data_IF_978792217167
#
_entry.id   IF_978792217167
#
_cell.length_a   1.000
_cell.length_b   1.000
_cell.length_c   1.000
_cell.angle_alpha   90.00
_cell.angle_beta   90.00
_cell.angle_gamma   90.00
#
_symmetry.space_group_name_H-M   'P 1'
#
loop_
_entity.id
_entity.type
_entity.pdbx_description
1 polymer ?
#
# COMPACT_ATOMS: atom_id res chain seq x y z
N UNK A 1 33.52 -52.14 0.39
CA UNK A 1 32.27 -51.76 0.88
C UNK A 1 32.30 -50.47 0.14
N UNK A 2 31.68 -51.12 -1.18
CA UNK A 2 31.71 -49.27 -2.03
C UNK A 2 30.21 -48.69 -1.57
N UNK A 3 29.87 -47.72 -1.54
CA UNK A 3 28.66 -47.35 -1.27
C UNK A 3 27.85 -47.21 -2.65
N UNK A 4 27.04 -47.30 -3.44
CA UNK A 4 26.26 -47.17 -4.79
C UNK A 4 25.64 -45.82 -4.36
N UNK A 5 26.33 -44.83 -5.11
CA UNK A 5 25.60 -43.26 -5.38
C UNK A 5 24.97 -43.85 -6.20
N UNK A 6 23.42 -44.21 -5.77
CA UNK A 6 22.44 -43.76 -6.76
C UNK A 6 21.35 -43.04 -6.29
N UNK A 7 21.20 -41.58 -6.71
CA UNK A 7 20.63 -39.95 -6.47
C UNK A 7 20.35 -39.78 -7.69
N UNK A 8 20.21 -39.97 -8.69
CA UNK A 8 19.95 -38.80 -9.80
C UNK A 8 18.48 -38.87 -10.61
N UNK A 9 17.91 -38.09 -10.10
CA UNK A 9 16.70 -37.18 -11.90
C UNK A 9 15.72 -38.39 -11.72
N UNK A 10 14.46 -38.31 -11.22
CA UNK A 10 13.06 -38.30 -11.81
C UNK A 10 11.99 -37.34 -11.09
N UNK A 11 12.73 -36.82 -10.64
CA UNK A 11 11.26 -35.28 -10.22
C UNK A 11 10.66 -34.12 -11.33
N UNK A 12 11.81 -33.94 -12.16
CA UNK A 12 11.63 -33.29 -13.48
C UNK A 12 10.78 -33.41 -14.45
N UNK A 13 10.40 -34.72 -14.46
CA UNK A 13 9.25 -34.73 -15.87
C UNK A 13 7.58 -34.29 -15.76
N UNK A 14 7.43 -34.67 -14.51
CA UNK A 14 5.41 -34.76 -14.06
C UNK A 14 5.50 -33.10 -14.24
N UNK A 15 6.57 -32.20 -13.05
CA UNK A 15 6.03 -30.69 -13.28
C UNK A 15 6.31 -30.26 -14.70
N UNK A 16 7.27 -30.45 -15.41
CA UNK A 16 7.03 -30.20 -16.96
C UNK A 16 5.66 -30.37 -17.40
N UNK A 17 5.27 -31.32 -17.40
CA UNK A 17 4.22 -31.90 -18.22
C UNK A 17 2.75 -31.45 -17.71
N UNK A 18 2.35 -31.15 -16.22
CA UNK A 18 2.17 -30.17 -15.48
C UNK A 18 1.39 -29.21 -15.84
N UNK A 19 3.11 -28.34 -16.44
CA UNK A 19 3.03 -27.41 -17.26
C UNK A 19 3.08 -27.17 -18.15
N UNK A 20 2.82 -27.47 -18.95
CA UNK A 20 2.68 -27.75 -20.37
C UNK A 20 1.32 -27.74 -20.31
N UNK A 21 0.68 -28.70 -19.77
CA UNK A 21 -0.73 -29.06 -19.93
C UNK A 21 -1.50 -27.74 -19.63
N UNK A 22 -1.41 -26.99 -18.47
CA UNK A 22 -1.88 -25.62 -17.99
C UNK A 22 -1.44 -24.34 -18.93
N UNK A 23 -0.44 -24.48 -19.66
CA UNK A 23 -0.60 -23.35 -20.95
C UNK A 23 -1.45 -24.14 -22.33
N UNK A 24 -1.75 -25.42 -22.48
CA UNK A 24 -2.40 -25.85 -23.49
C UNK A 24 -4.15 -25.69 -22.93
N UNK A 25 -3.83 -24.72 -21.88
CA UNK A 25 -5.90 -24.61 -21.56
C UNK A 25 -6.53 -23.42 -21.96
N UNK A 26 -7.64 -23.47 -22.78
CA UNK A 26 -8.32 -22.16 -23.09
C UNK A 26 -8.05 -21.06 -21.75
N UNK A 27 -8.08 -20.05 -22.15
CA UNK A 27 -7.74 -18.72 -21.53
C UNK A 27 -9.53 -18.69 -20.68
N UNK A 28 -10.03 -19.52 -20.62
CA UNK A 28 -11.48 -19.30 -20.03
C UNK A 28 -11.39 -20.53 -19.11
N UNK A 29 -10.56 -21.53 -19.17
CA UNK A 29 -10.99 -22.42 -17.87
C UNK A 29 -9.17 -22.13 -16.86
N UNK A 30 -8.40 -21.56 -17.87
CA UNK A 30 -7.16 -20.95 -17.02
C UNK A 30 -7.62 -19.90 -16.00
N UNK A 31 -8.24 -19.25 -16.58
CA UNK A 31 -8.79 -17.77 -15.74
C UNK A 31 -10.14 -18.59 -14.31
N UNK A 32 -10.88 -19.34 -15.08
CA UNK A 32 -11.48 -20.27 -13.88
C UNK A 32 -10.98 -20.44 -12.75
N UNK A 33 -9.80 -21.29 -13.28
CA UNK A 33 -9.17 -22.47 -12.37
C UNK A 33 -8.17 -21.01 -11.32
N UNK A 34 -7.57 -19.77 -11.82
CA UNK A 34 -7.08 -19.03 -11.16
C UNK A 34 -8.30 -18.73 -10.29
N UNK A 35 -9.50 -18.31 -10.93
CA UNK A 35 -10.49 -17.58 -9.74
C UNK A 35 -10.89 -18.50 -8.59
N UNK A 36 -10.70 -19.69 -9.15
CA UNK A 36 -11.31 -20.45 -7.66
C UNK A 36 -10.04 -20.96 -6.83
N UNK A 37 -8.47 -20.44 -7.42
CA UNK A 37 -7.34 -20.84 -6.08
C UNK A 37 -7.55 -19.27 -5.68
N UNK A 38 -8.09 -18.32 -6.38
CA UNK A 38 -7.85 -17.56 -5.65
C UNK A 38 -9.34 -17.27 -4.57
N UNK A 39 -10.04 -17.72 -4.90
CA UNK A 39 -11.69 -18.08 -4.06
C UNK A 39 -11.33 -18.96 -2.55
N UNK A 40 -10.38 -19.84 -3.02
CA UNK A 40 -9.94 -20.56 -1.51
C UNK A 40 -8.77 -20.66 -0.73
N UNK A 41 -7.87 -20.21 -1.58
CA UNK A 41 -6.57 -19.65 -0.99
C UNK A 41 -6.26 -17.91 -0.66
N UNK A 42 -5.68 -17.68 0.28
CA UNK A 42 -5.31 -16.25 0.72
C UNK A 42 -4.36 -15.34 -0.77
N UNK A 43 -4.82 -14.68 -0.82
CA UNK A 43 -3.97 -13.91 -1.84
C UNK A 43 -2.54 -14.07 -2.26
N UNK A 44 -1.95 -13.76 -0.83
CA UNK A 44 -0.58 -14.05 -0.65
C UNK A 44 -0.18 -15.48 -0.57
N UNK A 45 -0.89 -16.45 -1.28
CA UNK A 45 -0.63 -17.61 -1.13
C UNK A 45 -0.70 -17.86 -2.88
N UNK A 46 -1.54 -17.32 -3.26
CA UNK A 46 -1.66 -17.15 -4.76
C UNK A 46 -0.48 -16.75 -5.54
N UNK A 47 0.13 -15.02 -5.10
CA UNK A 47 1.28 -14.55 -5.07
C UNK A 47 2.53 -15.86 -4.91
N UNK A 48 2.79 -15.84 -3.87
CA UNK A 48 3.61 -17.38 -3.53
C UNK A 48 3.80 -18.33 -4.14
N UNK A 49 2.75 -19.11 -4.66
CA UNK A 49 2.33 -19.74 -5.58
C UNK A 49 2.89 -19.33 -6.90
N UNK A 50 2.45 -18.43 -7.60
CA UNK A 50 2.79 -17.82 -8.82
C UNK A 50 4.64 -17.46 -8.99
N UNK A 51 4.92 -16.92 -7.84
CA UNK A 51 6.17 -17.09 -7.54
C UNK A 51 6.97 -18.50 -7.79
N UNK A 52 6.55 -18.84 -6.95
CA UNK A 52 7.42 -21.00 -7.05
C UNK A 52 6.80 -21.72 -8.37
N UNK A 53 5.92 -21.22 -8.97
CA UNK A 53 5.43 -22.09 -10.07
C UNK A 53 5.31 -21.63 -11.53
N UNK A 54 6.74 -21.52 -12.47
CA UNK A 54 7.02 -20.54 -13.27
C UNK A 54 5.61 -20.83 -14.27
N UNK A 55 4.83 -21.95 -14.29
CA UNK A 55 4.06 -22.17 -15.08
C UNK A 55 2.61 -21.32 -14.67
N UNK A 56 2.76 -21.73 -13.95
CA UNK A 56 1.28 -20.89 -12.88
C UNK A 56 1.31 -18.99 -13.73
N UNK A 57 3.09 -18.78 -13.11
CA UNK A 57 3.22 -17.20 -13.43
C UNK A 57 2.92 -16.80 -14.81
N UNK A 58 3.19 -17.65 -15.51
CA UNK A 58 2.90 -17.79 -17.25
C UNK A 58 1.54 -17.73 -18.07
N UNK A 59 1.17 -18.76 -17.06
CA UNK A 59 -0.54 -18.73 -17.13
C UNK A 59 -1.21 -17.50 -16.40
N UNK A 60 -1.16 -17.18 -15.51
CA UNK A 60 -1.53 -15.92 -15.37
C UNK A 60 -1.21 -14.93 -15.85
N UNK A 61 0.12 -14.49 -16.88
CA UNK A 61 0.29 -13.78 -17.76
C UNK A 61 -0.67 -13.82 -18.85
N UNK A 62 -0.74 -14.84 -19.23
CA UNK A 62 -1.65 -15.39 -20.38
C UNK A 62 -3.18 -15.04 -20.13
N UNK A 63 -3.77 -14.98 -18.57
CA UNK A 63 -5.09 -14.66 -18.31
C UNK A 63 -5.02 -12.90 -18.17
N UNK A 64 -4.97 -12.54 -19.13
CA UNK A 64 -5.05 -11.01 -19.30
C UNK A 64 -6.10 -10.22 -18.58
N UNK A 65 -5.64 -9.12 -17.20
CA UNK A 65 -6.48 -8.41 -16.77
C UNK A 65 -6.65 -9.09 -15.82
N UNK A 66 -6.60 -10.80 -15.29
CA UNK A 66 -6.77 -11.53 -13.72
C UNK A 66 -6.26 -10.13 -12.50
N UNK A 67 -5.55 -9.65 -12.26
CA UNK A 67 -4.87 -8.69 -11.36
C UNK A 67 -6.31 -7.87 -11.05
N UNK A 68 -6.30 -7.32 -12.11
CA UNK A 68 -7.32 -5.98 -12.24
C UNK A 68 -8.75 -6.49 -12.23
N UNK A 69 -9.22 -8.02 -12.49
CA UNK A 69 -10.49 -8.52 -11.75
C UNK A 69 -10.49 -8.67 -10.34
N UNK A 70 -8.96 -9.00 -10.10
CA UNK A 70 -9.03 -9.38 -8.31
C UNK A 70 -8.96 -8.15 -7.24
N UNK A 71 -8.48 -6.97 -8.32
CA UNK A 71 -8.46 -5.71 -7.43
C UNK A 71 -10.34 -5.34 -7.41
N UNK A 72 -10.63 -4.83 -8.69
CA UNK A 72 -12.08 -4.66 -8.89
C UNK A 72 -13.12 -5.92 -8.09
N UNK A 73 -12.92 -7.15 -7.74
CA UNK A 73 -13.59 -8.07 -6.81
C UNK A 73 -13.41 -7.85 -5.54
N UNK A 74 -12.79 -6.96 -5.19
CA UNK A 74 -12.18 -6.46 -3.30
C UNK A 74 -12.61 -5.12 -3.61
N UNK A 75 -13.40 -4.36 -4.54
CA UNK A 75 -13.97 -2.95 -4.64
C UNK A 75 -13.21 -2.32 -4.28
N UNK A 76 -11.81 -1.93 -4.87
CA UNK A 76 -10.58 -1.40 -5.23
C UNK A 76 -10.30 -0.80 -6.58
N UNK A 77 -10.13 0.56 -6.12
CA UNK A 77 -10.62 1.27 -7.73
C UNK A 77 -9.16 1.76 -8.46
N UNK A 78 -9.02 1.98 -9.54
CA UNK A 78 -7.68 2.17 -10.59
C UNK A 78 -6.97 2.64 -9.94
N UNK A 79 -5.60 2.18 -9.81
CA UNK A 79 -5.06 3.43 -9.76
C UNK A 79 -4.65 4.58 -9.97
N UNK A 80 -4.73 5.30 -9.73
CA UNK A 80 -4.75 6.75 -9.93
C UNK A 80 -3.07 7.12 -10.74
N UNK A 81 -3.95 7.05 -11.96
CA UNK A 81 -2.42 6.44 -12.94
C UNK A 81 -2.50 7.81 -13.83
N UNK A 82 -1.47 8.66 -14.13
CA UNK A 82 -0.74 9.37 -15.29
C UNK A 82 -1.43 9.05 -16.22
N UNK A 83 -1.80 9.93 -17.40
CA UNK A 83 -2.92 9.94 -18.62
C UNK A 83 -1.46 8.26 -19.53
N UNK A 84 -2.33 7.53 -19.49
CA UNK A 84 -1.73 6.43 -20.56
C UNK A 84 -0.74 7.11 -21.61
N UNK A 85 0.75 6.49 -21.15
CA UNK A 85 1.86 6.93 -22.34
C UNK A 85 1.15 5.97 -23.70
N UNK A 86 1.06 6.53 -24.84
CA UNK A 86 0.88 6.23 -25.58
C UNK A 86 1.82 5.01 -25.96
N UNK A 87 1.56 3.22 -25.75
CA UNK A 87 2.71 2.55 -26.48
C UNK A 87 2.66 1.46 -24.75
N UNK A 88 2.22 1.70 -23.81
CA UNK A 88 2.09 0.94 -22.57
C UNK A 88 1.52 -0.81 -23.06
N UNK A 89 2.49 -1.76 -23.32
CA UNK A 89 2.25 -3.10 -23.40
C UNK A 89 1.43 -3.38 -22.47
N UNK A 90 0.59 -4.65 -23.10
CA UNK A 90 -0.51 -5.51 -22.09
C UNK A 90 -0.09 -5.75 -20.92
N UNK A 91 1.38 -6.41 -20.95
CA UNK A 91 1.92 -7.60 -20.06
C UNK A 91 2.73 -6.46 -19.06
N UNK A 92 2.48 -5.22 -19.50
CA UNK A 92 3.26 -3.95 -18.21
C UNK A 92 1.78 -3.56 -17.57
N UNK A 93 0.67 -3.81 -18.06
CA UNK A 93 -0.30 -3.28 -17.38
C UNK A 93 -0.56 -4.30 -16.41
N UNK A 94 -0.22 -4.96 -16.55
CA UNK A 94 -0.61 -6.93 -15.86
C UNK A 94 -0.09 -6.45 -14.57
N UNK A 95 1.99 -6.10 -14.94
CA UNK A 95 2.19 -6.07 -14.03
C UNK A 95 2.30 -4.97 -13.26
N UNK A 96 1.63 -3.60 -13.09
CA UNK A 96 1.23 -2.85 -12.76
C UNK A 96 0.00 -2.84 -11.83
N UNK A 97 -0.81 -3.87 -12.68
CA UNK A 97 -1.65 -4.27 -11.23
C UNK A 97 -1.86 -5.23 -10.65
N UNK A 98 -0.76 -6.17 -10.71
CA UNK A 98 -0.06 -7.41 -9.72
C UNK A 98 0.90 -6.74 -8.93
N UNK A 99 1.51 -5.40 -9.17
CA UNK A 99 2.42 -4.71 -7.74
C UNK A 99 0.96 -3.82 -7.12
N UNK A 100 0.59 -3.02 -7.70
CA UNK A 100 -0.59 -2.69 -7.01
C UNK A 100 -1.53 -4.09 -5.96
N UNK A 101 -1.86 -4.63 -6.39
CA UNK A 101 -2.27 -5.73 -5.80
C UNK A 101 -1.48 -6.51 -4.63
N UNK A 102 -0.28 -6.46 -4.83
CA UNK A 102 0.56 -7.03 -3.42
C UNK A 102 0.72 -5.85 -2.64
N UNK A 103 0.75 -4.97 -3.02
CA UNK A 103 1.02 -3.78 -2.16
C UNK A 103 -0.52 -4.09 -1.16
N UNK A 104 -1.71 -3.78 -1.90
CA UNK A 104 -2.88 -3.66 -1.15
C UNK A 104 -2.76 -4.93 0.31
N UNK A 105 -2.42 -5.95 -0.63
CA UNK A 105 -2.35 -6.81 0.47
C UNK A 105 -1.58 -7.22 1.74
N UNK A 106 -1.02 -6.68 1.15
CA UNK A 106 0.34 -6.23 2.58
C UNK A 106 -0.28 -5.37 3.59
N UNK A 107 -0.64 -4.39 2.83
CA UNK A 107 -1.33 -3.04 3.63
C UNK A 107 -2.15 -3.85 4.34
N UNK A 108 -3.19 -4.61 3.85
CA UNK A 108 -4.23 -5.29 4.18
C UNK A 108 -3.93 -6.00 5.84
N UNK A 109 -3.27 -6.84 5.40
CA UNK A 109 -2.15 -7.99 6.29
C UNK A 109 -1.53 -7.18 7.51
N UNK A 110 -0.96 -5.89 7.66
CA UNK A 110 -0.59 -5.46 8.29
C UNK A 110 -1.63 -4.56 9.35
N UNK A 111 -2.47 -3.74 8.92
CA UNK A 111 -3.21 -3.12 8.96
C UNK A 111 -4.53 -4.03 9.95
N UNK A 112 -4.70 -5.52 9.70
CA UNK A 112 -6.05 -6.30 10.13
C UNK A 112 -4.80 -7.17 11.33
N UNK A 113 -3.67 -7.26 11.20
CA UNK A 113 -2.65 -7.69 12.27
C UNK A 113 -2.43 -6.68 13.39
N UNK A 114 -2.09 -5.91 13.21
CA UNK A 114 -2.04 -4.67 14.02
C UNK A 114 -2.85 -4.21 14.97
N UNK A 115 -3.87 -4.06 14.02
CA UNK A 115 -5.06 -3.81 14.88
C UNK A 115 -5.75 -4.71 15.81
N UNK A 116 -5.81 -6.29 15.29
CA UNK A 116 -5.80 -7.40 16.48
C UNK A 116 -5.20 -7.57 17.51
N UNK A 117 -3.73 -7.15 17.33
CA UNK A 117 -3.14 -6.57 18.58
C UNK A 117 -3.46 -5.74 19.20
N UNK A 118 -3.76 -5.15 18.79
CA UNK A 118 -4.40 -3.92 19.75
C UNK A 118 -5.54 -3.81 20.62
N UNK A 119 -6.46 -4.26 19.86
CA UNK A 119 -7.87 -4.68 20.45
C UNK A 119 -7.90 -5.21 22.29
N UNK A 120 -7.05 -5.88 22.55
CA UNK A 120 -6.81 -6.41 23.75
C UNK A 120 -6.61 -5.47 24.90
N UNK A 121 -5.59 -4.56 24.72
CA UNK A 121 -5.04 -3.23 25.01
C UNK A 121 -6.39 -1.89 25.05
N UNK A 122 -7.64 -2.19 24.55
CA UNK A 122 -8.85 -1.52 24.57
C UNK A 122 -9.32 -1.23 26.03
N UNK A 123 -9.99 -0.84 26.61
CA UNK A 123 -10.61 -0.84 27.60
C UNK A 123 -12.01 -1.67 27.20
N UNK A 124 -12.79 -2.07 28.13
CA UNK A 124 -13.98 -3.18 27.46
C UNK A 124 -15.04 -2.57 27.03
N UNK A 125 -15.23 -1.10 27.52
CA UNK A 125 -16.14 0.02 26.60
C UNK A 125 -15.61 0.48 25.19
N UNK A 126 -14.33 0.67 25.47
CA UNK A 126 -13.62 0.85 23.70
C UNK A 126 -13.79 -0.31 22.86
N UNK A 127 -13.62 -1.39 23.49
CA UNK A 127 -13.47 -2.61 22.55
C UNK A 127 -15.09 -3.26 22.27
N UNK A 128 -15.88 -2.77 23.34
CA UNK A 128 -17.47 -3.10 22.67
C UNK A 128 -17.98 -2.39 21.79
N UNK A 129 -17.47 -0.61 21.80
CA UNK A 129 -17.66 0.17 21.08
C UNK A 129 -17.39 0.04 19.01
N UNK A 130 -16.19 -1.20 19.08
CA UNK A 130 -16.06 -0.98 17.66
C UNK A 130 -17.07 -1.76 16.58
N UNK A 131 -16.92 -0.71 15.85
CA UNK A 131 -18.12 -1.31 14.53
C UNK A 131 -17.69 -2.11 13.54
N UNK A 132 -18.80 -2.92 12.85
CA UNK A 132 -18.50 -3.82 12.00
C UNK A 132 -18.24 -2.95 11.21
N UNK A 133 -16.85 -3.59 10.16
CA UNK A 133 -16.45 -2.82 9.34
C UNK A 133 -17.03 -2.59 7.78
N UNK A 134 -16.90 -1.01 7.21
CA UNK A 134 -18.11 -0.54 6.20
C UNK A 134 -17.44 -1.29 4.51
N UNK A 135 -18.68 -1.23 4.29
CA UNK A 135 -19.10 -2.57 2.75
C UNK A 135 -18.29 -1.49 1.73
N UNK A 136 -17.41 -2.13 0.51
CA UNK A 136 -16.76 -1.26 -0.13
C UNK A 136 -17.96 -0.12 -0.94
N UNK A 137 -19.01 -0.59 -0.66
CA UNK A 137 -20.06 0.26 -1.57
C UNK A 137 -20.07 1.65 -0.89
N UNK A 138 -19.82 1.45 1.29
CA UNK A 138 -20.38 2.91 2.15
C UNK A 138 -18.69 3.64 1.99
N UNK A 139 -17.19 2.82 1.75
CA UNK A 139 -16.74 3.53 1.34
C UNK A 139 -16.04 4.10 0.06
N UNK A 140 -16.45 3.62 -0.97
CA UNK A 140 -16.95 4.63 -2.46
C UNK A 140 -17.57 5.71 -2.27
N UNK A 141 -19.02 5.81 -1.25
CA UNK A 141 -19.44 6.85 -1.40
C UNK A 141 -19.25 7.91 -0.17
N UNK A 142 -18.06 7.56 0.35
CA UNK A 142 -17.88 8.27 1.41
C UNK A 142 -16.29 9.28 0.79
N UNK A 143 -15.33 8.43 -0.25
CA UNK A 143 -14.29 8.82 -1.51
C UNK A 143 -15.10 9.74 -2.29
N UNK A 144 -16.32 9.84 -2.75
CA UNK A 144 -17.50 10.89 -3.67
C UNK A 144 -17.63 11.75 -2.66
N UNK A 145 -18.09 11.83 -1.75
CA UNK A 145 -18.25 12.87 -0.43
C UNK A 145 -16.94 13.24 -0.20
N UNK A 146 -15.88 13.02 -0.01
CA UNK A 146 -14.83 13.80 0.14
C UNK A 146 -14.00 14.63 -1.18
N UNK A 147 -14.52 14.18 -2.08
CA UNK A 147 -13.83 14.28 -3.67
C UNK A 147 -12.77 14.17 -3.75
N UNK A 148 -12.33 12.89 -2.94
CA UNK A 148 -10.62 12.17 -3.08
C UNK A 148 -10.73 10.85 -2.32
N UNK A 149 -10.03 9.99 -2.86
CA UNK A 149 -9.61 8.88 -2.71
C UNK A 149 -8.94 8.24 -1.04
N UNK A 150 -9.41 7.43 -0.55
CA UNK A 150 -8.60 7.38 0.47
C UNK A 150 -7.64 6.47 0.21
N UNK A 151 -6.92 6.66 1.26
CA UNK A 151 -5.38 6.21 1.55
C UNK A 151 -5.75 4.21 1.71
N UNK A 152 -4.82 4.06 1.11
CA UNK A 152 -5.05 2.47 1.20
C UNK A 152 -4.97 1.37 2.63
N UNK A 153 -4.70 2.08 3.18
CA UNK A 153 -4.17 1.50 4.36
C UNK A 153 -5.66 1.80 5.76
N UNK A 154 -5.95 2.98 5.29
CA UNK A 154 -7.24 3.60 5.77
C UNK A 154 -8.41 3.20 5.67
N UNK A 155 -8.07 2.74 3.78
CA UNK A 155 -9.65 1.57 3.46
C UNK A 155 -9.80 0.99 3.72
N UNK A 156 -8.47 0.17 4.07
CA UNK A 156 -8.32 -1.19 4.95
C UNK A 156 -8.69 -1.25 6.58
N UNK A 157 -8.66 -0.35 7.40
CA UNK A 157 -9.10 0.06 7.94
C UNK A 157 -10.37 -0.03 8.76
N UNK A 158 -11.08 1.20 8.34
CA UNK A 158 -12.29 1.28 7.98
C UNK A 158 -13.46 -0.20 7.17
N UNK A 159 -12.80 -0.79 6.04
CA UNK A 159 -13.32 -1.93 5.93
C UNK A 159 -13.43 -3.45 7.01
N UNK A 160 -12.17 -3.10 7.70
CA UNK A 160 -12.21 -4.01 9.12
C UNK A 160 -12.62 -3.53 10.23
N UNK A 161 -12.52 -2.22 10.76
CA UNK A 161 -14.06 -1.88 11.86
C UNK A 161 -14.26 -0.63 11.35
N UNK A 162 -15.28 -0.04 11.51
CA UNK A 162 -15.78 0.62 10.93
C UNK A 162 -16.03 2.20 12.18
N UNK A 163 -14.72 2.17 12.65
CA UNK A 163 -14.71 2.99 13.84
C UNK A 163 -15.27 2.72 15.08
N UNK A 164 -15.61 3.77 16.09
CA UNK A 164 -16.22 3.39 17.15
C UNK A 164 -17.64 4.23 17.37
N UNK A 165 -18.44 3.46 18.13
CA UNK A 165 -19.75 4.08 18.09
C UNK A 165 -19.87 5.07 19.69
N UNK A 166 -20.25 6.18 19.64
CA UNK A 166 -20.13 7.02 20.55
C UNK A 166 -20.59 6.69 21.93
N UNK A 167 -20.21 6.46 23.02
CA UNK A 167 -20.31 6.73 24.28
C UNK A 167 -19.51 7.17 25.43
N UNK A 168 -19.93 7.29 27.00
CA UNK A 168 -18.69 7.46 28.05
C UNK A 168 -17.97 6.27 27.73
N UNK A 169 -16.44 7.15 28.23
CA UNK A 169 -15.62 5.87 28.14
C UNK A 169 -14.62 5.22 27.33
N UNK A 170 -14.94 5.29 26.16
CA UNK A 170 -14.91 5.35 24.45
C UNK A 170 -13.97 5.60 24.32
N UNK A 171 -12.68 5.48 24.41
CA UNK A 171 -11.45 5.62 23.46
C UNK A 171 -10.58 4.41 23.25
N UNK A 172 -10.19 5.59 21.62
CA UNK A 172 -8.85 4.61 20.83
C UNK A 172 -7.71 4.56 21.31
N UNK A 173 -7.30 5.97 21.29
CA UNK A 173 -6.08 6.57 21.68
C UNK A 173 -6.13 7.59 22.56
N UNK A 174 -5.58 7.86 23.60
CA UNK A 174 -5.04 9.01 24.53
C UNK A 174 -6.43 9.92 24.95
N UNK A 175 -8.07 9.35 24.81
CA UNK A 175 -8.94 10.29 24.86
C UNK A 175 -10.01 10.47 23.71
N UNK A 176 -9.14 9.88 22.23
CA UNK A 176 -9.82 10.15 21.09
C UNK A 176 -10.07 8.93 20.56
N UNK A 177 -11.50 9.20 20.23
CA UNK A 177 -12.44 7.86 19.64
C UNK A 177 -12.15 8.14 17.96
N UNK A 178 -12.17 6.77 17.86
CA UNK A 178 -11.90 6.42 15.93
C UNK A 178 -13.11 6.48 15.60
N UNK A 179 -13.21 7.36 14.46
CA UNK A 179 -14.04 7.84 13.78
C UNK A 179 -14.73 6.90 12.22
N UNK A 180 -15.73 6.61 12.51
CA UNK A 180 -16.65 5.74 11.68
C UNK A 180 -16.52 6.83 9.76
N UNK A 181 -16.67 5.79 9.09
CA UNK A 181 -16.87 6.29 7.80
C UNK A 181 -18.00 7.52 7.10
N UNK A 182 -19.19 7.82 8.33
CA UNK A 182 -20.16 8.90 8.10
C UNK A 182 -19.10 10.02 8.60
N UNK A 183 -18.39 10.24 9.56
CA UNK A 183 -18.05 10.97 10.43
C UNK A 183 -16.49 11.91 10.18
N UNK A 184 -16.36 11.18 8.97
CA UNK A 184 -14.88 11.66 8.23
C UNK A 184 -15.38 12.66 7.79
N UNK A 185 -14.59 13.72 8.03
CA UNK A 185 -14.77 15.10 6.83
C UNK A 185 -13.21 15.71 6.39
N UNK A 186 -13.45 16.24 5.12
CA UNK A 186 -12.30 16.99 4.69
C UNK A 186 -11.60 17.81 5.44
N UNK A 187 -10.58 17.65 5.60
CA UNK A 187 -9.67 19.05 7.21
C UNK A 187 -8.43 19.75 6.15
N UNK A 188 -8.26 20.59 6.48
CA UNK A 188 -7.55 21.57 5.97
C UNK A 188 -6.43 22.32 7.08
N UNK A 189 -5.77 21.42 8.18
CA UNK A 189 -4.79 22.10 9.27
C UNK A 189 -3.77 22.71 8.60
N UNK A 190 -3.41 23.76 9.82
CA UNK A 190 -2.76 24.86 9.08
C UNK A 190 -1.16 24.51 9.34
N UNK A 191 -0.22 24.51 8.26
CA UNK A 191 1.17 24.07 8.10
C UNK A 191 1.57 22.57 8.10
N UNK A 192 0.45 21.88 7.55
CA UNK A 192 -0.01 20.66 6.98
C UNK A 192 1.57 20.48 5.73
N UNK A 193 1.04 21.37 4.82
CA UNK A 193 2.15 21.69 3.59
C UNK A 193 3.75 21.56 4.16
N UNK A 194 3.80 23.06 4.86
CA UNK A 194 5.03 22.77 5.41
C UNK A 194 5.73 21.76 6.20
N UNK A 195 5.10 21.35 6.76
CA UNK A 195 5.61 19.98 7.59
C UNK A 195 5.51 18.81 6.79
N UNK A 196 5.05 18.40 5.58
CA UNK A 196 5.25 17.76 4.42
C UNK A 196 6.75 17.88 3.89
N UNK A 197 6.81 19.19 3.24
CA UNK A 197 8.37 19.70 3.27
C UNK A 197 9.20 19.23 3.76
N UNK A 198 9.08 19.93 4.64
CA UNK A 198 10.28 19.33 5.79
C UNK A 198 10.55 17.50 5.86
N UNK A 199 9.45 16.99 5.75
CA UNK A 199 9.70 15.16 5.87
C UNK A 199 10.30 15.18 4.24
N UNK A 200 9.72 15.61 3.42
CA UNK A 200 10.39 15.58 2.18
C UNK A 200 11.91 15.42 2.32
N UNK A 201 12.37 16.50 2.68
CA UNK A 201 14.02 16.90 2.56
C UNK A 201 14.84 16.16 3.77
N UNK A 202 13.78 15.59 4.89
CA UNK A 202 14.81 14.84 5.63
C UNK A 202 14.82 13.29 4.95
N UNK A 203 14.07 13.29 3.59
CA UNK A 203 14.48 11.90 3.16
C UNK A 203 13.17 10.61 3.75
N UNK A 204 12.40 11.17 3.90
CA UNK A 204 10.82 10.01 4.52
C UNK A 204 11.15 8.72 3.56
N UNK A 205 10.64 7.86 3.50
CA UNK A 205 11.28 6.41 2.86
C UNK A 205 9.71 7.07 1.83
N UNK A 206 10.11 6.38 -0.01
CA UNK A 206 9.50 6.85 -0.78
C UNK A 206 7.94 5.62 -0.58
N UNK A 207 6.94 5.89 -1.15
CA UNK A 207 5.54 5.26 -0.31
C UNK A 207 5.58 3.90 -1.27
N UNK A 208 4.92 3.02 -0.76
CA UNK A 208 4.10 2.00 -1.62
C UNK A 208 3.11 2.03 -2.85
N UNK A 209 2.78 3.50 -2.77
CA UNK A 209 1.81 4.26 -3.78
C UNK A 209 2.43 4.52 -4.69
N UNK A 210 3.89 5.31 -4.40
CA UNK A 210 4.53 5.73 -5.74
C UNK A 210 5.53 4.61 -6.25
N UNK A 211 5.29 3.48 -5.72
CA UNK A 211 5.81 2.33 -6.67
C UNK A 211 5.16 1.89 -8.05
N UNK A 212 3.64 2.43 -7.88
CA UNK A 212 3.00 2.25 -9.38
C UNK A 212 4.06 3.01 -10.66
N UNK A 213 5.00 3.50 -10.50
CA UNK A 213 5.85 4.05 -11.58
C UNK A 213 7.32 3.52 -11.69
N UNK A 214 7.47 2.87 -12.62
CA UNK A 214 9.05 2.16 -12.98
C UNK A 214 9.70 3.43 -13.74
N UNK A 215 10.68 4.59 -12.32
CA UNK A 215 11.10 5.02 -13.41
C UNK A 215 11.93 4.50 -14.28
N UNK A 216 12.15 4.87 -15.71
CA UNK A 216 13.11 4.71 -16.52
C UNK A 216 14.64 4.94 -16.54
N UNK A 217 15.30 4.08 -15.27
CA UNK A 217 16.64 4.80 -16.04
C UNK A 217 17.17 3.09 -16.69
N UNK A 218 17.15 3.38 -17.89
CA UNK A 218 18.21 2.96 -18.85
C UNK A 218 19.45 2.80 -18.49
N UNK A 219 20.23 1.91 -18.97
CA UNK A 219 22.05 1.85 -18.88
C UNK A 219 23.24 1.57 -17.69
N UNK A 220 23.41 0.14 -18.06
CA UNK A 220 24.67 0.19 -17.15
C UNK A 220 25.04 -1.02 -16.81
N UNK A 221 25.44 -2.41 -17.15
CA UNK A 221 25.31 -3.76 -17.39
C UNK A 221 26.91 -4.01 -16.48
N UNK A 222 27.00 -5.00 -15.97
CA UNK A 222 28.43 -5.72 -15.79
C UNK A 222 28.22 -6.10 -14.30
N UNK A 223 29.29 -8.00 -14.46
CA UNK A 223 28.92 -8.49 -13.72
C UNK A 223 29.93 -7.80 -12.29
N UNK A 224 29.45 -9.45 -11.44
CA UNK A 224 31.06 -10.25 -10.43
C UNK A 224 31.37 -9.22 -9.43
N UNK A 225 31.60 -10.39 -8.01
CA UNK A 225 32.54 -9.70 -7.22
C UNK A 225 33.02 -9.54 -6.38
N UNK A 226 32.64 -9.71 -4.89
CA UNK A 226 33.46 -10.11 -3.59
C UNK A 226 34.28 -8.81 -3.21
N UNK A 227 34.16 -8.08 -2.30
CA UNK A 227 34.72 -7.69 -1.35
C UNK A 227 35.07 -6.14 -0.16
N UNK A 228 35.16 -6.33 0.67
CA UNK A 228 35.19 -4.68 1.77
C UNK A 228 36.24 -4.25 1.47
N UNK A 229 35.97 -2.73 1.67
CA UNK A 229 37.33 -2.04 1.87
C UNK A 229 36.66 -0.11 2.31
N UNK A 230 36.66 0.26 3.42
CA UNK A 230 36.78 1.66 3.23
C UNK A 230 38.39 2.20 4.25
N UNK A 231 38.75 3.54 4.44
CA UNK A 231 37.74 4.61 3.78
C UNK A 231 39.43 5.42 2.47
N UNK A 232 38.57 6.89 2.38
CA UNK A 232 39.41 7.85 1.57
C UNK A 232 38.79 9.19 1.45
N UNK A 233 39.49 10.26 1.76
CA UNK A 233 39.23 11.84 2.10
C UNK A 233 39.63 12.53 1.05
N UNK A 234 38.70 13.06 0.26
CA UNK A 234 39.61 14.46 -0.66
C UNK A 234 38.43 15.12 -0.80
N UNK A 235 38.72 16.90 -0.86
CA UNK A 235 37.47 17.58 -0.94
C UNK A 235 38.66 18.53 -2.64
N UNK A 236 37.47 20.23 -2.96
CA UNK A 236 37.01 19.77 -4.43
C UNK A 236 37.90 20.46 -4.71
N UNK A 237 37.81 21.15 -6.36
CA UNK A 237 37.95 21.93 -7.20
C UNK A 237 36.61 22.38 -7.74
N UNK A 238 36.44 24.03 -8.36
CA UNK A 238 35.65 24.53 -8.42
C UNK A 238 35.42 25.00 -9.69
N UNK A 239 34.41 25.65 -10.16
CA UNK A 239 34.39 26.19 -11.44
C UNK A 239 33.39 25.96 -12.61
N UNK A 240 32.14 25.85 -12.58
CA UNK A 240 31.61 25.78 -14.14
C UNK A 240 29.82 26.88 -13.51
N UNK A 241 29.60 27.66 -14.08
CA UNK A 241 29.37 28.94 -14.48
C UNK A 241 27.38 28.50 -14.40
N UNK A 242 26.59 28.86 -13.33
CA UNK A 242 25.18 28.39 -13.88
C UNK A 242 24.35 29.26 -14.51
N UNK A 243 23.57 29.06 -15.64
CA UNK A 243 23.09 29.30 -16.36
C UNK A 243 21.61 29.46 -16.15
N UNK A 244 21.08 30.41 -15.41
CA UNK A 244 19.88 30.57 -15.01
C UNK A 244 19.02 30.38 -15.98
N UNK A 245 18.15 29.32 -16.22
CA UNK A 245 16.74 29.10 -17.15
C UNK A 245 15.98 29.56 -16.15
N UNK A 246 14.98 30.23 -17.04
CA UNK A 246 14.25 30.69 -16.11
C UNK A 246 12.87 29.32 -15.50
N UNK A 247 12.45 29.96 -14.39
CA UNK A 247 11.87 29.29 -13.18
C UNK A 247 10.71 30.06 -13.53
N UNK A 248 10.01 28.94 -14.19
CA UNK A 248 8.52 28.38 -14.36
C UNK A 248 7.69 28.93 -13.37
N UNK A 249 6.95 30.09 -13.13
CA UNK A 249 5.82 30.24 -12.25
C UNK A 249 4.99 28.91 -11.54
N UNK A 250 5.80 28.75 -9.74
CA UNK A 250 4.77 27.79 -9.21
C UNK A 250 3.55 27.33 -9.09
N UNK A 251 3.32 26.30 -10.01
CA UNK A 251 1.75 25.71 -9.95
C UNK A 251 1.16 25.84 -8.99
N UNK A 252 -0.31 26.76 -8.44
CA UNK A 252 -0.64 26.65 -7.16
C UNK A 252 -0.78 25.61 -6.71
N UNK A 253 0.24 25.54 -4.70
CA UNK A 253 -0.09 24.34 -4.50
C UNK A 253 -1.54 23.80 -3.73
N UNK A 254 -1.73 23.06 -3.97
CA UNK A 254 -2.55 22.75 -3.96
C UNK A 254 -2.86 21.92 -2.78
N UNK A 255 -3.79 23.02 -1.94
CA UNK A 255 -3.87 22.90 -0.67
C UNK A 255 -4.16 21.10 0.02
N UNK A 256 -3.25 20.98 0.71
CA UNK A 256 -3.24 19.13 0.83
C UNK A 256 -4.31 18.78 2.04
N UNK A 257 -5.47 18.03 1.75
CA UNK A 257 -6.70 17.98 2.16
C UNK A 257 -6.11 16.44 3.49
N UNK A 258 -6.52 16.60 4.73
CA UNK A 258 -6.31 15.38 5.70
C UNK A 258 -8.01 15.04 5.64
N UNK A 259 -8.07 14.12 6.21
CA UNK A 259 -9.46 13.52 7.51
C UNK A 259 -9.10 12.98 8.70
N UNK A 260 -9.78 13.40 9.74
CA UNK A 260 -9.37 12.82 11.00
C UNK A 260 -10.14 11.58 10.80
N UNK A 261 -9.34 10.48 11.88
CA UNK A 261 -9.76 9.50 11.69
C UNK A 261 -9.78 8.92 13.15
N UNK A 262 -9.21 9.71 14.14
CA UNK A 262 -9.80 9.64 15.28
C UNK A 262 -9.48 10.95 16.44
N UNK A 263 -10.67 11.17 16.99
CA UNK A 263 -11.10 12.78 17.73
C UNK A 263 -11.75 12.45 19.32
N UNK A 264 -11.11 13.30 19.92
CA UNK A 264 -11.48 13.55 20.87
C UNK A 264 -12.99 14.13 21.17
N UNK A 265 -13.65 14.28 21.82
CA UNK A 265 -15.18 15.03 21.91
C UNK A 265 -14.96 16.48 21.92
N UNK A 266 -14.03 17.39 22.35
CA UNK A 266 -13.58 18.70 22.21
C UNK A 266 -13.53 19.20 20.77
N UNK A 267 -12.61 18.19 19.69
CA UNK A 267 -11.76 18.56 18.73
C UNK A 267 -10.36 19.13 18.85
N UNK A 268 -10.42 19.18 19.96
CA UNK A 268 -8.81 19.44 20.46
C UNK A 268 -7.75 18.87 20.16
N UNK A 269 -7.88 17.36 20.53
CA UNK A 269 -7.14 16.49 19.71
C UNK A 269 -7.10 15.85 18.81
N UNK A 270 -6.95 15.28 17.31
CA UNK A 270 -7.34 14.32 16.70
C UNK A 270 -5.92 13.78 15.83
N UNK A 271 -6.41 12.53 15.44
CA UNK A 271 -5.22 12.12 14.29
C UNK A 271 -5.82 12.36 12.84
N UNK A 272 -4.95 12.48 12.28
CA UNK A 272 -5.27 13.20 10.53
C UNK A 272 -4.74 12.22 9.64
N UNK A 273 -5.03 12.04 8.92
CA UNK A 273 -4.53 11.29 7.67
C UNK A 273 -4.80 12.32 6.17
N UNK A 274 -3.21 12.49 5.71
CA UNK A 274 -3.39 12.74 4.69
C UNK A 274 -3.68 12.40 3.51
N UNK A 275 -4.78 12.48 2.59
CA UNK A 275 -5.50 11.90 1.79
C UNK A 275 -4.56 11.90 0.40
N UNK A 276 -3.70 12.84 0.30
CA UNK A 276 -2.47 12.66 -0.79
C UNK A 276 -1.76 11.70 -0.67
N UNK A 277 -1.18 10.74 0.53
CA UNK A 277 -0.54 9.44 0.52
C UNK A 277 -0.50 8.53 1.78
N UNK A 278 -1.39 9.23 2.80
CA UNK A 278 -1.90 8.74 4.02
C UNK A 278 -0.81 8.77 5.24
N UNK A 279 -0.12 9.92 5.23
CA UNK A 279 0.74 10.07 6.49
C UNK A 279 -0.09 10.40 7.35
N UNK A 280 0.05 9.97 8.51
CA UNK A 280 -0.70 10.46 9.79
C UNK A 280 0.16 11.31 10.93
N UNK A 281 -0.87 12.23 10.82
CA UNK A 281 -0.02 13.56 11.44
C UNK A 281 -1.15 13.63 13.46
N UNK A 282 -1.22 14.12 14.09
CA UNK A 282 -0.84 14.23 15.53
C UNK A 282 -1.63 16.06 15.55
N UNK A 283 -2.85 15.94 15.97
CA UNK A 283 -3.19 17.57 15.55
C UNK A 283 -3.17 18.08 17.07
N UNK A 284 -2.95 19.00 17.87
CA UNK A 284 -3.22 19.19 19.02
C UNK A 284 -3.36 20.67 19.33
N UNK A 285 -4.63 21.26 18.80
CA UNK A 285 -4.58 22.31 19.28
C UNK A 285 -4.48 23.11 17.52
N UNK A 286 -3.58 24.24 17.62
CA UNK A 286 -2.92 24.83 16.35
C UNK A 286 -1.57 23.92 16.21
N UNK A 287 -1.15 23.01 16.63
CA UNK A 287 0.05 22.49 16.66
C UNK A 287 -0.28 20.86 15.88
N UNK A 288 0.75 20.88 14.81
CA UNK A 288 0.32 19.79 14.33
C UNK A 288 1.92 19.30 13.98
N UNK A 289 2.18 17.66 14.33
CA UNK A 289 3.30 16.48 14.36
C UNK A 289 2.58 15.41 13.59
N UNK A 290 4.55 15.40 12.79
CA UNK A 290 4.04 13.85 12.16
C UNK A 290 4.23 13.16 12.79
N UNK A 291 2.68 12.00 13.22
CA UNK A 291 2.84 10.50 13.93
C UNK A 291 3.58 9.62 13.39
N UNK A 292 2.60 9.31 11.95
CA UNK A 292 3.69 7.83 11.56
C UNK A 292 3.32 7.82 9.80
N UNK A 293 4.39 7.19 9.07
CA UNK A 293 4.36 7.45 8.27
C UNK A 293 3.12 6.53 7.11
N UNK A 294 2.32 5.93 7.92
CA UNK A 294 1.07 5.28 7.57
C UNK A 294 0.34 4.65 8.39
N UNK A 295 -0.91 4.01 8.43
CA UNK A 295 -1.81 3.76 9.32
C UNK A 295 -1.71 2.66 10.12
N UNK A 296 -0.64 1.26 9.30
CA UNK A 296 -0.24 0.20 9.80
C UNK A 296 0.84 0.99 10.73
N UNK A 297 1.78 1.75 10.62
CA UNK A 297 2.63 2.32 11.46
C UNK A 297 1.97 2.56 12.77
N UNK A 298 0.98 3.64 12.60
CA UNK A 298 0.64 4.33 13.23
C UNK A 298 -0.20 3.06 14.28
N UNK A 299 -0.41 1.94 14.03
CA UNK A 299 -1.14 1.04 15.02
C UNK A 299 -0.08 0.15 15.43
N UNK A 300 0.94 0.19 14.85
CA UNK A 300 2.42 -0.46 15.03
C UNK A 300 3.35 0.33 16.07
N UNK A 301 3.26 1.42 16.03
CA UNK A 301 3.53 2.39 16.87
C UNK A 301 3.06 2.34 18.46
N UNK A 302 1.41 2.39 18.70
CA UNK A 302 0.66 2.60 19.47
C UNK A 302 0.70 1.09 19.99
N UNK A 303 1.40 0.08 19.43
CA UNK A 303 1.52 -1.31 20.42
C UNK A 303 3.17 -1.04 21.34
N UNK A 304 4.15 0.07 20.95
CA UNK A 304 5.33 -0.14 21.31
C UNK A 304 5.85 1.03 22.46
#
# INVERSE_FOLDING_TARGET
MTILDNSQGNGGSNDEEVGRTLLQLPNSVLTSILESLAAMCNPGQVMKLALACRTLLRAISEAEGFWERMCISHGWSRPATRPRASGTSARDLDWRWFRYYSARMTSRRNVRRFFKLYIPFLSRPSSMALMPGASPAQLSACEARLGALLPWELWELLRFRGGQAAGPGVAFLDDMRLLGVEELLPERPPGLADLRQRLGLLGAPPRAQDMAAPGEQEQGGGGGGNAAVTPGVAAPPAGAAASAAPVDPAAPEEEEVAVAVASNPSGSRRLLVALSGGHVYLARGLSLASFAPGVAAMLQKILT
#
